data_IF_401445463250
#
_entry.id   IF_401445463250
#
_cell.length_a   1.000
_cell.length_b   1.000
_cell.length_c   1.000
_cell.angle_alpha   90.00
_cell.angle_beta   90.00
_cell.angle_gamma   90.00
#
_symmetry.space_group_name_H-M   'P 1'
#
loop_
_entity.id
_entity.type
_entity.pdbx_description
1 polymer ?
#
# COMPACT_ATOMS: atom_id res chain seq x y z
N UNK A 1 -39.60 20.41 -72.33
CA UNK A 1 -40.15 19.78 -71.61
C UNK A 1 -39.06 20.02 -70.51
N UNK A 2 -39.17 20.27 -68.80
CA UNK A 2 -38.94 20.17 -67.52
C UNK A 2 -36.79 19.56 -67.55
N UNK A 3 -36.18 20.39 -67.30
CA UNK A 3 -36.33 21.11 -65.70
C UNK A 3 -35.20 19.51 -64.89
N UNK A 4 -33.89 20.44 -65.11
CA UNK A 4 -32.82 19.58 -64.40
C UNK A 4 -33.35 20.14 -62.45
N UNK A 5 -33.61 19.30 -62.00
CA UNK A 5 -33.72 19.49 -60.32
C UNK A 5 -32.31 20.17 -59.55
N UNK A 6 -32.50 20.45 -59.23
CA UNK A 6 -31.30 21.13 -58.38
C UNK A 6 -31.12 20.66 -57.15
N UNK A 7 -30.18 19.48 -56.34
CA UNK A 7 -30.22 19.22 -55.29
C UNK A 7 -29.88 20.29 -54.06
N UNK A 8 -31.03 20.70 -53.11
CA UNK A 8 -31.09 21.52 -52.06
C UNK A 8 -29.85 20.44 -51.30
N UNK A 9 -29.42 21.61 -50.70
CA UNK A 9 -28.03 21.04 -49.23
C UNK A 9 -28.98 21.19 -48.38
N UNK A 10 -29.15 19.87 -47.39
CA UNK A 10 -29.91 20.54 -46.32
C UNK A 10 -28.28 20.64 -45.58
N UNK A 11 -28.48 21.96 -44.43
CA UNK A 11 -27.44 22.52 -44.10
C UNK A 11 -28.25 21.97 -42.09
N UNK A 12 -27.56 20.34 -41.92
CA UNK A 12 -28.19 20.27 -40.82
C UNK A 12 -27.02 20.84 -39.71
N UNK A 13 -27.32 22.00 -38.74
CA UNK A 13 -26.64 22.53 -37.70
C UNK A 13 -26.48 21.30 -36.66
N UNK A 14 -25.45 21.25 -36.44
CA UNK A 14 -24.56 20.39 -35.58
C UNK A 14 -24.55 21.68 -34.38
N UNK A 15 -25.59 21.45 -33.21
CA UNK A 15 -25.34 21.99 -32.06
C UNK A 15 -24.57 21.25 -31.30
N UNK A 16 -23.34 21.67 -31.04
CA UNK A 16 -21.96 21.28 -30.35
C UNK A 16 -22.77 21.50 -28.67
N UNK A 17 -22.95 20.57 -28.11
CA UNK A 17 -22.88 20.60 -26.64
C UNK A 17 -21.63 20.39 -26.18
N UNK A 18 -21.11 21.46 -26.34
CA UNK A 18 -19.97 21.73 -25.25
C UNK A 18 -20.08 21.93 -23.52
N UNK A 19 -20.20 20.45 -23.49
CA UNK A 19 -19.94 19.95 -22.15
C UNK A 19 -18.83 20.72 -21.87
N UNK A 20 -18.32 21.98 -21.57
CA UNK A 20 -17.38 22.16 -20.60
C UNK A 20 -17.20 21.89 -19.31
N UNK A 21 -15.99 21.01 -19.35
CA UNK A 21 -15.70 20.32 -18.48
C UNK A 21 -14.80 21.41 -17.21
N UNK A 22 -15.70 22.37 -16.42
CA UNK A 22 -14.38 23.21 -15.63
C UNK A 22 -13.65 22.52 -14.63
N UNK A 23 -12.58 22.56 -15.74
CA UNK A 23 -11.12 22.37 -14.75
C UNK A 23 -11.33 23.34 -13.24
N UNK A 24 -11.28 22.12 -11.97
CA UNK A 24 -11.66 22.97 -10.83
C UNK A 24 -10.31 23.51 -10.75
N UNK A 25 -10.06 24.77 -10.87
CA UNK A 25 -8.93 25.10 -10.60
C UNK A 25 -8.52 25.07 -8.99
N UNK A 26 -7.36 24.35 -8.97
CA UNK A 26 -6.84 23.89 -7.87
C UNK A 26 -6.43 25.54 -7.13
N UNK A 27 -6.95 25.72 -6.04
CA UNK A 27 -6.83 26.75 -5.17
C UNK A 27 -5.33 26.41 -4.33
N UNK A 28 -4.69 27.10 -4.36
CA UNK A 28 -3.55 26.49 -3.34
C UNK A 28 -3.99 26.64 -2.07
N UNK A 29 -3.50 25.62 -1.66
CA UNK A 29 -4.26 24.72 0.11
C UNK A 29 -3.15 25.70 0.57
N UNK A 30 -3.52 26.62 1.49
CA UNK A 30 -3.04 27.61 2.36
C UNK A 30 -2.75 26.96 3.48
N UNK A 31 -1.42 26.34 4.02
CA UNK A 31 -1.54 25.36 5.41
C UNK A 31 -1.33 26.22 6.47
N UNK A 32 -2.51 26.89 7.17
CA UNK A 32 -2.95 27.51 8.04
C UNK A 32 -1.25 27.76 9.49
N UNK A 33 -1.06 28.39 10.12
CA UNK A 33 -0.13 28.15 11.26
C UNK A 33 -0.88 27.14 12.65
N UNK A 34 -2.29 26.66 12.34
CA UNK A 34 -2.84 25.92 12.88
C UNK A 34 -3.23 24.89 12.47
N UNK A 35 -3.11 24.36 11.34
CA UNK A 35 -2.66 22.71 10.95
C UNK A 35 -1.26 22.84 10.72
N UNK A 36 -0.28 23.38 10.78
CA UNK A 36 1.39 23.27 11.08
C UNK A 36 1.71 23.08 12.52
N UNK A 37 0.71 23.42 13.68
CA UNK A 37 0.25 23.33 15.14
C UNK A 37 0.58 21.79 15.42
N UNK A 38 -1.03 21.34 15.19
CA UNK A 38 -1.42 20.17 14.77
C UNK A 38 -0.58 19.37 14.17
N UNK A 39 -0.30 19.48 13.29
CA UNK A 39 0.80 18.66 12.39
C UNK A 39 2.18 18.19 13.36
N UNK A 40 2.76 19.17 13.84
CA UNK A 40 4.17 19.31 14.69
C UNK A 40 3.40 18.70 16.09
N UNK A 41 2.72 18.54 16.53
CA UNK A 41 2.03 18.29 17.96
C UNK A 41 1.92 16.29 18.42
N UNK A 42 2.08 16.05 16.91
CA UNK A 42 2.21 14.41 16.76
C UNK A 42 2.80 13.84 15.55
N UNK A 43 2.74 13.00 15.23
CA UNK A 43 3.84 12.34 14.15
C UNK A 43 2.88 11.79 12.94
N UNK A 44 3.36 11.99 11.60
CA UNK A 44 2.81 10.79 10.46
C UNK A 44 3.34 9.35 10.69
N UNK A 45 2.55 8.76 11.00
CA UNK A 45 2.47 7.06 11.02
C UNK A 45 2.03 6.95 9.23
N UNK A 46 2.54 6.60 8.54
CA UNK A 46 2.68 6.12 6.91
C UNK A 46 2.55 4.71 6.99
N UNK A 47 1.43 4.27 6.28
CA UNK A 47 1.44 3.02 6.58
C UNK A 47 2.07 1.99 5.46
N UNK A 48 2.08 2.95 4.38
CA UNK A 48 2.92 1.95 2.99
C UNK A 48 3.80 2.85 1.94
N UNK A 49 5.33 1.89 2.10
CA UNK A 49 6.15 3.37 1.51
C UNK A 49 7.31 2.18 0.18
N UNK A 50 6.62 2.63 -1.18
CA UNK A 50 7.59 1.73 -1.99
C UNK A 50 9.34 1.70 -2.28
N UNK A 51 9.61 2.79 -1.34
CA UNK A 51 11.15 3.13 -1.36
C UNK A 51 12.17 1.82 -1.79
N UNK A 52 11.93 0.74 -0.66
CA UNK A 52 12.84 -0.53 -1.18
C UNK A 52 13.21 -1.29 -2.74
N UNK A 53 11.79 -0.93 -3.01
CA UNK A 53 11.46 -1.94 -4.68
C UNK A 53 12.07 -0.64 -5.78
N UNK A 54 11.68 0.68 -5.07
CA UNK A 54 12.11 2.00 -6.00
C UNK A 54 13.51 1.80 -6.26
N UNK A 55 14.00 1.47 -5.19
CA UNK A 55 15.76 1.26 -4.85
C UNK A 55 16.31 0.06 -5.69
N UNK A 56 15.60 -1.22 -5.39
CA UNK A 56 15.95 -1.92 -6.38
C UNK A 56 15.82 -1.81 -7.74
N UNK A 57 14.95 -1.38 -8.17
CA UNK A 57 14.68 -1.17 -9.85
C UNK A 57 15.67 -0.20 -10.45
N UNK A 58 15.56 1.16 -9.65
CA UNK A 58 16.44 2.44 -10.33
C UNK A 58 17.85 2.31 -9.95
N UNK A 59 18.35 1.79 -9.13
CA UNK A 59 19.56 1.85 -7.93
C UNK A 59 20.43 0.13 -7.91
N UNK A 60 20.01 -0.45 -8.36
CA UNK A 60 20.63 -1.77 -8.07
C UNK A 60 20.55 -1.89 -6.24
N UNK A 61 19.61 -1.70 -5.60
CA UNK A 61 19.47 -2.00 -4.17
C UNK A 61 21.13 -0.71 -3.75
N UNK A 62 21.58 0.30 -4.14
CA UNK A 62 23.03 1.18 -3.44
C UNK A 62 22.24 2.51 -3.23
N UNK A 63 22.50 2.15 -2.03
CA UNK A 63 22.02 3.65 -1.23
C UNK A 63 23.49 4.63 -1.55
N UNK A 64 24.47 4.18 -2.19
CA UNK A 64 25.86 5.14 -3.54
C UNK A 64 25.31 5.60 -4.40
N UNK A 65 24.23 4.72 -5.01
CA UNK A 65 24.35 4.91 -6.54
C UNK A 65 22.82 5.96 -5.96
N UNK A 66 22.05 5.86 -5.45
CA UNK A 66 20.41 6.68 -4.62
C UNK A 66 20.78 6.93 -3.36
N UNK A 67 21.79 8.43 -2.96
CA UNK A 67 21.60 9.31 -2.02
C UNK A 67 20.52 9.12 -1.18
N UNK A 68 19.63 8.81 -0.32
CA UNK A 68 18.49 9.70 -0.12
C UNK A 68 18.56 10.18 1.38
N UNK A 69 19.79 10.96 1.66
CA UNK A 69 19.80 11.75 2.32
C UNK A 69 20.03 13.15 1.75
N UNK A 70 20.14 13.43 0.32
CA UNK A 70 20.25 13.94 -0.38
C UNK A 70 18.54 14.37 -1.37
N UNK A 71 18.52 15.69 -1.39
CA UNK A 71 17.22 15.06 -2.57
C UNK A 71 16.98 14.40 -3.76
N UNK A 72 15.78 13.99 -3.90
CA UNK A 72 15.63 12.76 -4.99
C UNK A 72 14.69 13.46 -5.94
N UNK A 73 14.72 14.10 -6.94
CA UNK A 73 13.86 14.51 -7.34
C UNK A 73 12.72 13.42 -8.51
N UNK A 74 13.47 12.27 -8.82
CA UNK A 74 12.68 11.60 -9.84
C UNK A 74 11.82 10.65 -8.95
N UNK A 75 11.97 10.31 -7.60
CA UNK A 75 11.08 9.58 -6.65
C UNK A 75 10.34 10.44 -5.50
N UNK A 76 9.67 9.86 -4.65
CA UNK A 76 8.87 10.37 -3.39
C UNK A 76 9.07 11.00 -2.16
N UNK A 77 10.32 9.51 -2.12
CA UNK A 77 10.57 10.04 -0.62
C UNK A 77 11.90 9.97 -0.61
N UNK A 78 12.34 11.16 0.15
CA UNK A 78 14.10 10.84 1.08
C UNK A 78 14.00 11.63 1.97
N UNK A 79 15.31 11.54 2.92
CA UNK A 79 15.21 11.94 4.35
C UNK A 79 14.78 13.62 4.11
N UNK A 80 15.20 14.25 3.43
CA UNK A 80 14.74 16.48 3.95
C UNK A 80 13.15 15.84 3.99
N UNK A 81 12.56 15.17 3.04
CA UNK A 81 11.33 15.49 2.70
C UNK A 81 10.54 14.31 3.96
N UNK A 82 11.03 13.47 4.67
CA UNK A 82 10.31 12.99 5.42
C UNK A 82 10.84 13.63 6.79
N UNK A 83 11.68 14.18 6.68
CA UNK A 83 11.82 14.83 8.12
C UNK A 83 10.75 16.56 7.70
N UNK A 84 10.66 16.91 6.54
CA UNK A 84 9.78 17.99 6.37
C UNK A 84 8.42 17.92 6.45
N UNK A 85 7.72 16.83 6.44
CA UNK A 85 6.70 16.38 6.74
C UNK A 85 6.10 15.48 7.61
N UNK A 86 7.21 16.06 8.57
CA UNK A 86 7.18 14.88 10.02
C UNK A 86 6.80 13.60 10.09
N UNK A 87 7.52 12.69 9.06
CA UNK A 87 7.05 11.54 9.35
C UNK A 87 7.82 11.03 10.41
N UNK A 88 6.91 10.41 11.43
CA UNK A 88 7.78 9.49 13.06
C UNK A 88 7.61 8.13 12.70
N UNK A 89 7.23 7.48 11.87
CA UNK A 89 7.31 6.11 11.48
C UNK A 89 6.40 5.67 10.39
N UNK A 90 6.87 4.76 9.68
CA UNK A 90 6.65 4.39 8.12
C UNK A 90 6.87 2.91 7.80
N UNK A 91 6.38 2.11 7.31
CA UNK A 91 6.45 0.92 7.22
C UNK A 91 6.92 0.86 5.65
N UNK A 92 7.71 -0.03 5.87
CA UNK A 92 8.51 -0.33 4.17
C UNK A 92 7.93 -1.06 3.82
N UNK A 93 7.39 -1.36 2.45
CA UNK A 93 7.11 -2.20 1.55
C UNK A 93 8.28 -2.97 1.29
N UNK A 94 8.22 -4.34 1.54
CA UNK A 94 8.52 -6.06 0.53
C UNK A 94 8.11 -5.92 -0.18
N UNK A 95 7.69 -5.05 -1.18
CA UNK A 95 6.83 -5.61 -2.22
C UNK A 95 8.09 -6.59 -3.41
N UNK A 96 7.32 -7.56 -3.87
CA UNK A 96 7.59 -8.15 -4.94
C UNK A 96 6.61 -8.20 -6.06
N UNK A 97 6.91 -8.44 -7.42
CA UNK A 97 6.00 -8.62 -8.48
C UNK A 97 5.17 -10.13 -8.37
N UNK A 98 3.99 -9.98 -8.93
CA UNK A 98 2.93 -11.25 -8.80
C UNK A 98 3.72 -12.08 -9.37
N UNK A 99 4.22 -12.10 -10.80
CA UNK A 99 5.32 -12.68 -11.75
C UNK A 99 6.22 -13.58 -10.85
N UNK A 100 6.84 -12.98 -10.12
CA UNK A 100 7.86 -13.66 -8.66
C UNK A 100 7.24 -14.85 -8.50
N UNK A 101 5.92 -15.21 -8.59
CA UNK A 101 5.50 -16.59 -7.75
C UNK A 101 5.90 -17.78 -8.76
N UNK A 102 5.39 -17.10 -10.28
CA UNK A 102 5.22 -18.52 -11.54
C UNK A 102 6.80 -18.80 -11.73
N UNK A 103 7.81 -18.48 -11.14
CA UNK A 103 8.82 -18.68 -11.02
C UNK A 103 9.59 -19.17 -10.01
N UNK A 104 8.90 -19.54 -8.63
CA UNK A 104 9.31 -19.62 -7.41
C UNK A 104 10.38 -18.69 -6.54
N UNK A 105 10.57 -17.58 -7.16
CA UNK A 105 11.39 -16.41 -6.27
C UNK A 105 11.08 -15.17 -5.72
N UNK A 106 9.52 -15.83 -5.45
CA UNK A 106 8.50 -14.80 -4.63
C UNK A 106 9.46 -14.64 -3.35
N UNK A 107 9.52 -15.64 -2.41
CA UNK A 107 10.41 -15.45 -1.18
C UNK A 107 11.66 -15.44 -1.33
N UNK A 108 12.72 -15.73 -1.80
CA UNK A 108 14.23 -14.98 -2.31
C UNK A 108 14.12 -13.57 -3.01
N UNK A 109 13.19 -12.89 -3.56
CA UNK A 109 13.36 -11.68 -3.55
C UNK A 109 12.78 -10.68 -2.39
N UNK A 110 11.81 -11.39 -1.79
CA UNK A 110 10.99 -10.43 -0.49
C UNK A 110 12.29 -10.34 0.76
N UNK A 111 12.95 -11.75 0.73
CA UNK A 111 14.06 -11.71 1.61
C UNK A 111 15.25 -10.56 1.17
N UNK A 112 15.69 -10.68 -0.15
CA UNK A 112 16.73 -9.20 -0.51
C UNK A 112 15.52 -8.14 -0.41
N UNK A 113 14.18 -7.65 -0.79
CA UNK A 113 13.56 -6.90 -0.13
C UNK A 113 13.59 -6.15 1.62
N UNK A 114 13.71 -6.95 2.71
CA UNK A 114 13.92 -6.88 4.05
C UNK A 114 15.69 -6.27 3.95
N UNK A 115 16.24 -7.16 3.03
CA UNK A 115 18.12 -6.75 3.23
C UNK A 115 18.10 -5.36 2.78
N UNK A 116 17.26 -4.68 1.93
CA UNK A 116 17.15 -3.09 1.96
C UNK A 116 16.74 -2.80 2.55
N UNK A 117 16.14 -2.71 3.67
CA UNK A 117 15.28 -2.03 4.83
C UNK A 117 16.40 -2.00 5.67
N UNK A 118 17.37 -3.15 6.17
CA UNK A 118 17.92 -3.68 6.70
C UNK A 118 19.40 -2.58 6.83
N UNK A 119 19.60 -2.74 5.47
CA UNK A 119 20.91 -1.59 4.80
C UNK A 119 20.63 -0.43 4.89
N UNK A 120 19.19 0.05 4.55
CA UNK A 120 19.05 1.26 5.09
C UNK A 120 18.94 2.23 6.32
N UNK A 121 18.46 1.42 7.36
CA UNK A 121 18.84 1.69 8.91
C UNK A 121 20.31 1.56 8.90
N UNK A 122 21.19 0.76 8.56
CA UNK A 122 22.41 0.83 9.06
C UNK A 122 23.36 1.65 8.30
N UNK A 123 22.39 1.96 6.97
CA UNK A 123 23.66 3.16 6.35
C UNK A 123 23.35 4.71 7.02
N UNK A 124 21.54 4.80 7.57
CA UNK A 124 21.31 6.25 7.56
C UNK A 124 21.38 5.69 9.79
N UNK A 125 21.99 5.50 10.62
CA UNK A 125 21.56 4.92 11.84
C UNK A 125 20.72 6.65 12.91
N UNK A 126 21.16 7.64 12.30
CA UNK A 126 21.15 8.83 12.83
C UNK A 126 19.53 9.29 12.42
N UNK A 127 19.11 8.59 11.39
CA UNK A 127 17.61 9.07 10.94
C UNK A 127 16.77 8.04 10.76
N UNK A 128 17.23 6.93 11.14
CA UNK A 128 16.29 5.75 11.06
C UNK A 128 16.24 4.82 12.55
N UNK A 129 15.79 3.69 12.55
CA UNK A 129 15.19 2.85 13.67
C UNK A 129 14.49 1.93 12.97
N UNK A 130 15.18 0.67 12.97
CA UNK A 130 14.30 -0.81 12.97
C UNK A 130 13.31 -1.19 14.63
N UNK A 131 12.03 -0.79 13.84
CA UNK A 131 11.30 -1.11 15.32
C UNK A 131 10.50 -1.99 14.31
N UNK A 132 9.80 -2.87 15.94
CA UNK A 132 8.85 -4.24 15.75
C UNK A 132 7.68 -4.19 16.56
N UNK A 133 7.61 -3.31 17.40
CA UNK A 133 6.68 -2.91 18.25
C UNK A 133 6.68 -1.49 18.62
N UNK A 134 5.55 -1.64 19.13
CA UNK A 134 4.95 0.17 19.69
C UNK A 134 5.73 0.36 20.44
N UNK A 135 6.41 -0.14 21.64
CA UNK A 135 7.34 0.81 22.07
C UNK A 135 8.87 0.82 21.77
N UNK A 136 9.33 0.16 20.88
CA UNK A 136 10.33 0.67 20.22
C UNK A 136 9.98 1.80 19.26
N UNK A 137 9.10 1.81 18.50
CA UNK A 137 8.14 3.00 18.01
C UNK A 137 8.78 4.15 18.79
N UNK A 138 8.06 3.94 20.10
CA UNK A 138 8.02 5.52 20.82
C UNK A 138 9.89 5.61 21.26
N UNK A 139 10.54 4.31 21.75
CA UNK A 139 11.78 4.76 21.66
C UNK A 139 12.80 5.02 20.74
N UNK A 140 12.13 4.92 19.25
CA UNK A 140 13.20 5.73 18.10
C UNK A 140 12.65 7.06 17.76
N UNK A 141 11.42 7.62 18.50
CA UNK A 141 10.66 8.99 18.15
C UNK A 141 11.55 10.04 19.21
N UNK A 142 11.80 9.22 20.82
CA UNK A 142 12.18 9.97 21.59
C UNK A 142 13.61 10.33 20.85
N UNK A 143 14.19 9.49 20.23
CA UNK A 143 15.64 9.67 19.48
C UNK A 143 15.45 10.43 18.56
N UNK A 144 14.76 11.39 18.34
CA UNK A 144 14.69 12.01 17.25
C UNK A 144 14.59 10.83 15.54
N UNK A 145 14.28 9.48 16.03
CA UNK A 145 14.56 8.75 14.35
C UNK A 145 13.15 8.78 14.15
N UNK A 146 13.11 7.82 12.62
CA UNK A 146 11.91 7.30 12.23
C UNK A 146 11.75 6.38 12.50
N UNK A 147 11.13 5.71 13.08
CA UNK A 147 10.70 4.09 13.29
C UNK A 147 10.61 3.39 12.23
N UNK A 148 11.44 2.64 11.80
CA UNK A 148 11.13 1.84 10.77
C UNK A 148 10.42 0.47 10.75
N UNK A 149 9.75 0.20 10.23
CA UNK A 149 9.02 -0.84 10.39
C UNK A 149 9.08 -1.80 8.72
N UNK A 150 8.93 -3.21 8.66
CA UNK A 150 8.77 -3.61 7.53
C UNK A 150 7.39 -4.80 7.36
N UNK A 151 6.94 -4.19 5.92
CA UNK A 151 5.50 -4.77 5.74
C UNK A 151 5.71 -5.61 4.53
N UNK A 152 5.20 -7.01 4.25
CA UNK A 152 5.35 -8.09 3.23
C UNK A 152 3.89 -7.31 2.30
N UNK A 153 4.40 -7.10 1.36
CA UNK A 153 3.17 -7.14 0.36
C UNK A 153 2.86 -7.67 -0.44
N UNK A 154 1.96 -8.39 -0.51
CA UNK A 154 1.91 -9.85 -1.18
C UNK A 154 1.67 -11.41 -0.51
N UNK A 155 0.88 -12.38 -0.41
CA UNK A 155 0.80 -13.65 -0.07
C UNK A 155 1.58 -14.74 -0.74
N UNK A 156 1.64 -14.31 -2.31
CA UNK A 156 2.51 -15.22 -2.83
C UNK A 156 4.68 -15.32 -2.25
N UNK A 157 4.35 -14.41 -1.31
CA UNK A 157 5.96 -14.07 -0.78
C UNK A 157 6.12 -15.19 0.74
N UNK A 158 4.91 -15.73 0.83
CA UNK A 158 5.23 -17.03 2.03
C UNK A 158 5.25 -18.90 0.80
N UNK A 159 4.76 -18.59 -0.36
CA UNK A 159 4.59 -19.59 -1.48
C UNK A 159 3.97 -20.50 -0.73
N UNK A 160 2.84 -20.79 -0.54
CA UNK A 160 1.90 -21.28 0.11
C UNK A 160 2.42 -22.22 1.56
N UNK A 161 3.29 -21.60 2.19
CA UNK A 161 4.21 -22.27 3.49
C UNK A 161 3.81 -21.51 5.06
N UNK A 162 3.51 -22.20 5.41
CA UNK A 162 3.34 -21.33 7.32
C UNK A 162 4.36 -21.17 7.39
N UNK A 163 5.67 -21.83 7.32
CA UNK A 163 6.94 -22.34 7.56
C UNK A 163 7.95 -20.54 6.91
N UNK A 164 7.39 -20.16 5.97
CA UNK A 164 7.61 -18.79 5.42
C UNK A 164 7.06 -17.73 5.60
N UNK A 165 5.58 -18.03 6.22
CA UNK A 165 5.17 -17.04 7.08
C UNK A 165 5.42 -16.38 8.18
N UNK A 166 6.20 -17.66 9.11
CA UNK A 166 7.06 -17.53 10.84
C UNK A 166 8.46 -17.08 10.34
N UNK A 167 9.24 -17.30 9.11
CA UNK A 167 10.45 -16.80 8.88
C UNK A 167 10.13 -14.97 8.65
N UNK A 168 9.09 -14.76 7.80
CA UNK A 168 9.06 -13.24 7.56
C UNK A 168 8.90 -12.41 8.93
N UNK A 169 7.98 -12.96 9.69
CA UNK A 169 7.72 -12.69 10.92
C UNK A 169 9.27 -12.16 11.70
N UNK A 170 9.94 -13.26 12.17
CA UNK A 170 11.24 -13.38 12.54
C UNK A 170 12.21 -12.71 12.07
N UNK A 171 12.01 -12.42 10.91
CA UNK A 171 12.88 -11.31 10.28
C UNK A 171 12.09 -9.63 10.39
N UNK A 172 11.54 -9.77 11.37
CA UNK A 172 10.80 -8.46 11.84
C UNK A 172 9.60 -7.61 10.59
N UNK A 173 9.35 -8.24 9.68
CA UNK A 173 8.03 -8.39 8.96
C UNK A 173 6.53 -8.50 10.28
N UNK A 174 5.80 -7.02 10.13
CA UNK A 174 4.93 -6.92 11.05
C UNK A 174 3.06 -7.04 9.99
N UNK A 175 3.24 -6.49 8.92
CA UNK A 175 2.27 -7.05 8.36
C UNK A 175 2.38 -7.69 7.31
N UNK A 176 1.30 -8.40 6.52
CA UNK A 176 1.15 -8.78 5.17
C UNK A 176 -0.09 -8.35 4.38
N UNK A 177 0.00 -8.59 3.97
CA UNK A 177 -0.77 -7.68 2.57
C UNK A 177 -1.07 -9.36 1.90
N UNK A 178 -2.76 -9.21 1.71
CA UNK A 178 -2.74 -11.08 1.81
C UNK A 178 -2.71 -11.16 -0.04
N UNK A 179 -3.11 -10.44 -0.69
CA UNK A 179 -2.48 -10.45 -2.10
C UNK A 179 -2.20 -9.36 -2.79
N UNK A 180 -1.58 -9.26 -4.02
CA UNK A 180 -1.30 -8.01 -4.52
C UNK A 180 -2.09 -7.83 -5.85
N UNK A 181 -1.48 -8.08 -7.20
CA UNK A 181 -2.34 -7.86 -8.70
C UNK A 181 -3.02 -9.52 -8.89
N UNK A 182 -2.51 -10.36 -8.67
CA UNK A 182 -3.22 -11.95 -9.08
C UNK A 182 -3.71 -12.70 -7.83
N UNK A 183 -4.70 -13.17 -8.09
CA UNK A 183 -5.56 -14.23 -6.91
C UNK A 183 -4.43 -15.64 -6.50
N UNK A 184 -4.49 -15.75 -5.62
CA UNK A 184 -3.06 -16.67 -5.46
C UNK A 184 -4.19 -18.10 -5.10
N UNK A 185 -2.94 -19.36 -4.45
CA UNK A 185 -4.15 -20.48 -4.66
C UNK A 185 -5.06 -20.99 -3.39
N UNK A 186 -4.96 -19.76 -2.49
CA UNK A 186 -5.91 -19.24 -1.25
C UNK A 186 -6.56 -17.95 -1.24
N UNK A 187 -6.49 -16.81 -1.64
CA UNK A 187 -6.95 -15.56 -1.55
C UNK A 187 -7.51 -14.82 -2.90
N UNK A 188 -8.32 -14.37 -3.35
CA UNK A 188 -8.72 -13.57 -4.22
C UNK A 188 -8.23 -11.92 -4.12
N UNK A 189 -7.09 -11.25 -5.25
CA UNK A 189 -7.11 -10.53 -5.30
C UNK A 189 -8.54 -9.29 -6.38
N UNK A 190 -8.23 -8.28 -5.69
CA UNK A 190 -9.46 -7.09 -6.38
C UNK A 190 -9.34 -7.33 -7.50
N UNK A 191 -8.13 -7.29 -8.36
CA UNK A 191 -7.94 -7.16 -9.98
C UNK A 191 -7.63 -8.36 -10.67
N UNK A 192 -8.12 -9.83 -9.89
CA UNK A 192 -7.85 -10.65 -11.04
C UNK A 192 -9.15 -11.55 -10.80
N UNK A 193 -9.17 -12.52 -11.72
CA UNK A 193 -10.25 -13.60 -11.58
C UNK A 193 -10.68 -14.12 -10.37
N UNK A 194 -12.05 -14.17 -9.85
CA UNK A 194 -11.95 -14.76 -8.35
C UNK A 194 -12.42 -16.39 -8.90
N UNK A 195 -11.17 -17.20 -7.92
CA UNK A 195 -11.56 -18.68 -7.73
C UNK A 195 -12.33 -18.98 -6.12
N UNK A 196 -12.08 -18.40 -5.43
CA UNK A 196 -12.12 -19.01 -4.26
C UNK A 196 -13.53 -18.38 -3.40
N UNK A 197 -14.11 -17.23 -3.93
CA UNK A 197 -14.88 -16.13 -3.66
C UNK A 197 -14.71 -15.40 -2.42
N UNK A 198 -13.62 -15.22 -2.25
CA UNK A 198 -13.04 -14.69 -0.81
C UNK A 198 -11.69 -15.78 -0.55
N UNK A 199 -11.70 -16.44 0.87
CA UNK A 199 -10.48 -17.06 1.73
C UNK A 199 -11.40 -18.61 1.00
N UNK A 200 -10.15 -19.55 0.84
CA UNK A 200 -10.74 -20.78 1.24
C UNK A 200 -9.99 -21.42 2.26
N UNK A 201 -10.06 -22.36 2.92
CA UNK A 201 -9.84 -22.73 4.46
C UNK A 201 -8.24 -22.72 4.68
N UNK A 202 -7.38 -22.60 3.95
CA UNK A 202 -5.54 -22.58 3.93
C UNK A 202 -5.42 -20.77 4.41
N UNK A 203 -6.34 -19.97 3.46
CA UNK A 203 -6.62 -18.52 3.78
C UNK A 203 -6.99 -18.11 5.11
N UNK A 204 -7.94 -18.76 5.61
CA UNK A 204 -8.42 -18.72 6.66
C UNK A 204 -7.95 -18.98 7.96
N UNK A 205 -6.83 -20.11 7.80
CA UNK A 205 -5.70 -20.47 8.79
C UNK A 205 -4.41 -19.64 8.42
N UNK A 206 -4.13 -18.94 7.68
CA UNK A 206 -2.99 -18.39 7.00
C UNK A 206 -3.74 -16.98 8.30
N UNK A 207 -5.37 -16.42 7.88
CA UNK A 207 -5.55 -15.07 8.64
C UNK A 207 -5.40 -15.90 10.36
N UNK A 208 -6.02 -16.64 10.63
CA UNK A 208 -5.60 -17.26 12.47
C UNK A 208 -4.05 -17.29 12.84
N UNK A 209 -3.38 -17.77 11.91
CA UNK A 209 -1.84 -17.76 12.61
C UNK A 209 -1.64 -16.40 12.39
N UNK A 210 -1.70 -15.58 11.64
CA UNK A 210 -1.15 -14.33 11.72
C UNK A 210 -1.70 -13.64 12.81
N UNK A 211 -2.53 -13.58 13.26
CA UNK A 211 -3.35 -13.22 14.56
C UNK A 211 -2.34 -13.92 15.71
N UNK A 212 -2.41 -15.24 16.02
CA UNK A 212 -1.46 -16.03 16.51
C UNK A 212 -0.17 -15.24 17.12
N UNK A 213 0.91 -14.74 16.17
CA UNK A 213 2.07 -14.72 16.06
C UNK A 213 2.20 -13.33 16.31
N UNK A 214 0.92 -12.52 15.95
CA UNK A 214 0.80 -10.84 16.05
C UNK A 214 1.65 -10.43 14.86
N UNK A 215 0.80 -10.98 13.52
CA UNK A 215 1.26 -10.53 12.69
C UNK A 215 0.13 -8.98 12.30
N UNK A 216 -0.02 -8.39 11.50
CA UNK A 216 -1.25 -7.67 11.17
C UNK A 216 -1.38 -8.06 9.77
N UNK A 217 -2.83 -8.37 9.76
CA UNK A 217 -3.32 -8.64 8.40
C UNK A 217 -3.90 -7.54 7.86
N UNK A 218 -3.36 -7.18 6.54
CA UNK A 218 -3.75 -5.89 5.90
C UNK A 218 -4.75 -6.52 4.13
N UNK A 219 -5.38 -5.55 4.27
CA UNK A 219 -6.86 -5.91 3.42
C UNK A 219 -6.60 -5.49 1.70
N UNK A 220 -5.56 -4.14 2.12
CA UNK A 220 -5.15 -3.58 0.81
C UNK A 220 -5.05 -4.80 -0.23
N UNK A 221 -5.18 -4.44 -1.44
CA UNK A 221 -5.21 -5.34 -3.00
C UNK A 221 -6.08 -6.57 -2.81
N UNK A 222 -6.95 -6.84 -1.46
CA UNK A 222 -7.83 -8.08 -2.03
C UNK A 222 -9.10 -8.07 -2.21
N UNK A 223 -9.77 -8.56 -2.99
CA UNK A 223 -11.26 -8.83 -3.51
C UNK A 223 -11.99 -8.09 -2.48
N UNK A 224 -13.34 -7.91 -2.31
CA UNK A 224 -14.36 -7.33 -1.29
C UNK A 224 -14.59 -8.57 -0.32
N UNK A 225 -15.17 -9.98 -1.49
CA UNK A 225 -15.09 -11.07 -0.65
C UNK A 225 -14.01 -11.67 0.09
N UNK A 226 -12.97 -11.85 0.04
CA UNK A 226 -11.99 -12.05 0.50
C UNK A 226 -12.04 -10.55 1.82
N UNK A 227 -11.78 -9.43 1.86
CA UNK A 227 -12.05 -8.36 3.19
C UNK A 227 -12.92 -9.02 3.91
N UNK A 228 -14.25 -9.38 3.26
CA UNK A 228 -15.44 -10.00 4.34
C UNK A 228 -15.02 -11.07 5.04
N UNK A 229 -14.31 -11.89 4.51
CA UNK A 229 -13.91 -13.75 4.92
C UNK A 229 -13.11 -13.02 5.90
N UNK A 230 -11.83 -12.35 6.11
CA UNK A 230 -10.99 -11.84 6.97
C UNK A 230 -11.54 -11.33 7.71
N UNK A 231 -12.50 -10.43 7.80
CA UNK A 231 -12.94 -9.67 8.69
C UNK A 231 -13.91 -10.81 9.96
N UNK A 232 -14.56 -11.85 9.19
CA UNK A 232 -15.02 -12.50 10.14
C UNK A 232 -13.76 -13.51 10.99
N UNK A 233 -13.11 -13.89 10.61
CA UNK A 233 -12.20 -14.90 11.26
C UNK A 233 -11.06 -14.32 11.60
N UNK A 234 -10.96 -13.04 11.76
CA UNK A 234 -9.86 -12.12 12.26
C UNK A 234 -10.38 -11.92 14.00
N UNK A 235 -9.61 -12.08 14.96
CA UNK A 235 -9.65 -11.61 16.40
C UNK A 235 -8.93 -10.86 16.30
N UNK A 236 -8.25 -10.07 15.73
CA UNK A 236 -7.36 -9.04 15.96
C UNK A 236 -7.76 -7.50 15.27
N UNK A 237 -7.57 -6.22 15.77
CA UNK A 237 -7.90 -5.63 14.34
C UNK A 237 -6.82 -5.58 12.93
N UNK A 238 -7.11 -5.50 11.94
CA UNK A 238 -7.08 -5.38 10.49
C UNK A 238 -6.51 -4.22 10.35
N UNK A 239 -5.64 -3.72 8.95
CA UNK A 239 -5.40 -2.93 8.67
C UNK A 239 -5.66 -2.79 7.00
N UNK A 240 -6.18 -1.91 6.58
CA UNK A 240 -5.62 -1.18 4.82
C UNK A 240 -4.49 -0.26 4.93
N UNK A 241 -3.37 -0.72 4.40
CA UNK A 241 -2.14 -0.31 4.38
C UNK A 241 -2.21 1.04 3.18
N UNK A 242 -2.80 0.87 2.24
CA UNK A 242 -2.89 1.76 1.29
C UNK A 242 -4.42 1.85 0.39
N UNK A 243 -5.60 2.19 1.42
CA UNK A 243 -6.67 1.51 0.05
C UNK A 243 -7.46 2.96 0.41
N UNK A 244 -8.37 3.68 -0.56
CA UNK A 244 -9.24 4.49 -0.50
C UNK A 244 -10.83 4.27 -0.33
N UNK A 245 -11.58 4.93 0.06
CA UNK A 245 -13.10 5.26 -0.18
C UNK A 245 -13.47 4.73 -1.93
N UNK A 246 -14.54 4.14 -1.82
CA UNK A 246 -14.94 3.22 -3.02
C UNK A 246 -16.30 3.91 -3.35
N UNK A 247 -16.93 4.65 -2.58
CA UNK A 247 -18.18 5.97 -2.75
C UNK A 247 -17.47 7.26 -3.04
N UNK A 248 -16.15 7.60 -3.06
CA UNK A 248 -15.59 8.75 -3.68
C UNK A 248 -14.97 8.37 -4.67
N UNK A 249 -14.27 7.41 -5.20
CA UNK A 249 -13.21 7.06 -6.40
C UNK A 249 -14.09 5.63 -6.68
N UNK A 250 -14.61 5.29 -7.79
CA UNK A 250 -15.29 4.00 -7.87
C UNK A 250 -14.39 3.17 -8.83
N UNK A 251 -13.38 2.33 -7.94
CA UNK A 251 -12.30 1.43 -8.30
C UNK A 251 -12.19 0.40 -7.41
N UNK A 252 -11.71 -0.80 -7.82
CA UNK A 252 -12.13 -1.96 -7.10
C UNK A 252 -11.00 -1.78 -6.23
N UNK A 253 -9.77 -1.45 -6.12
CA UNK A 253 -8.71 -1.34 -4.84
C UNK A 253 -9.15 -0.74 -3.78
N UNK A 254 -10.33 0.10 -4.03
CA UNK A 254 -10.79 1.39 -2.78
C UNK A 254 -11.88 0.13 -1.80
N UNK A 255 -12.07 0.42 -0.69
CA UNK A 255 -13.10 0.08 0.39
C UNK A 255 -14.33 -0.07 0.28
N UNK A 256 -15.07 -0.52 -0.47
CA UNK A 256 -16.63 -0.33 -0.07
C UNK A 256 -17.05 -0.36 0.80
N UNK A 257 -18.19 0.69 1.05
CA UNK A 257 -18.79 1.66 2.43
C UNK A 257 -19.28 -0.08 3.20
N UNK A 258 -19.75 -1.09 2.62
CA UNK A 258 -20.09 -2.46 3.33
C UNK A 258 -18.80 -2.64 4.01
N UNK A 259 -17.75 -2.63 3.17
CA UNK A 259 -16.60 -3.05 4.36
C UNK A 259 -16.24 -1.87 5.55
N UNK A 260 -16.28 -0.85 5.12
CA UNK A 260 -15.94 0.41 5.60
C UNK A 260 -16.85 0.47 7.12
N UNK A 261 -18.15 0.31 7.10
CA UNK A 261 -19.12 0.07 8.05
C UNK A 261 -18.66 -1.07 9.25
N UNK A 262 -18.03 -1.71 9.02
CA UNK A 262 -17.13 -3.18 9.72
C UNK A 262 -16.13 -2.65 10.36
N UNK A 263 -15.23 -1.80 10.08
CA UNK A 263 -14.00 -1.56 10.61
C UNK A 263 -14.28 -1.12 11.80
N UNK A 264 -15.58 -0.38 12.05
CA UNK A 264 -15.72 -0.01 13.64
C UNK A 264 -15.36 -1.20 14.66
N UNK A 265 -16.32 -2.13 14.36
CA UNK A 265 -16.53 -3.23 15.61
C UNK A 265 -15.08 -4.32 15.46
N UNK A 266 -14.63 -4.45 14.18
CA UNK A 266 -13.44 -5.17 13.95
C UNK A 266 -11.72 -3.88 15.37
N UNK A 267 -11.87 -3.05 15.14
CA UNK A 267 -11.41 -1.59 15.65
C UNK A 267 -10.16 -1.92 14.59
N UNK A 268 -9.72 -2.39 13.62
CA UNK A 268 -9.29 -1.83 12.40
C UNK A 268 -9.10 -0.07 11.92
N UNK A 269 -8.38 -0.07 10.62
CA UNK A 269 -7.72 1.14 10.45
C UNK A 269 -7.81 0.86 8.53
N UNK A 270 -8.06 2.10 7.96
CA UNK A 270 -8.17 2.31 6.81
C UNK A 270 -7.27 3.29 6.66
#
# INVERSE_FOLDING_TARGET
>A
MQAVRKSSIMLCLLLSDLTAVYAQQDSIVEVTTRAQRIHQSTFVFDGHNDLPYTLRKNASSSFTKMDIAKPQPSIHTDIPRLRKGNVGAQYWSVYVPASTAYRGEALSQTLEQIEIVYAMVEKYPDTFALTRDYHEIVRARREGKIASLIGVEGGHSIEDSMANLHRLFDLGARYMTLTHSDTLSWADSATDETEHDGLNRFGEAIVQEMNKIGMIVDLSHVSEATMHDALNISTAPIMFSHSSARSVAKHVRNVPDTVLKRMKDNGGIV
#
